data_IF_956810641342
#
_entry.id   IF_956810641342
#
_cell.length_a   1.000
_cell.length_b   1.000
_cell.length_c   1.000
_cell.angle_alpha   90.00
_cell.angle_beta   90.00
_cell.angle_gamma   90.00
#
_symmetry.space_group_name_H-M   'P 1'
#
loop_
_entity.id
_entity.type
_entity.pdbx_description
1 polymer ?
2 branched ?
3 branched ?
4 non-polymer ?
5 non-polymer ?
6 non-polymer ?
7 water ?
#
# COMPACT_ATOMS: atom_id res chain seq x y z
N UNK A 1 5.15 -24.69 -6.61
CA UNK A 1 5.86 -25.51 -7.64
C UNK A 1 7.27 -24.98 -7.73
N UNK A 2 7.48 -23.98 -8.58
CA UNK A 2 8.80 -23.34 -8.75
C UNK A 2 8.64 -21.90 -8.36
N UNK A 3 9.73 -21.25 -8.02
CA UNK A 3 9.65 -19.85 -7.64
C UNK A 3 9.19 -19.05 -8.87
N UNK A 4 8.30 -18.10 -8.63
CA UNK A 4 7.84 -17.27 -9.72
C UNK A 4 8.95 -16.31 -10.07
N UNK A 5 9.09 -16.00 -11.36
CA UNK A 5 10.11 -15.06 -11.83
C UNK A 5 9.35 -13.97 -12.59
N UNK A 6 9.72 -12.72 -12.38
CA UNK A 6 9.11 -11.57 -13.04
C UNK A 6 9.60 -11.54 -14.47
N UNK A 7 8.97 -12.34 -15.31
CA UNK A 7 9.38 -12.44 -16.70
C UNK A 7 8.62 -11.56 -17.65
N UNK A 8 7.46 -11.07 -17.26
CA UNK A 8 6.68 -10.24 -18.18
C UNK A 8 6.76 -8.76 -17.87
N UNK A 9 6.39 -7.94 -18.85
CA UNK A 9 6.35 -6.50 -18.71
C UNK A 9 4.88 -6.19 -18.44
N UNK A 10 4.54 -4.95 -18.08
CA UNK A 10 3.15 -4.59 -17.79
C UNK A 10 2.22 -4.57 -19.01
N UNK A 11 0.93 -4.83 -18.80
CA UNK A 11 0.02 -4.73 -19.92
C UNK A 11 -0.19 -3.21 -20.14
N UNK A 12 -0.63 -2.81 -21.32
CA UNK A 12 -0.88 -1.41 -21.61
C UNK A 12 -2.11 -0.98 -20.82
N UNK A 13 -2.00 0.10 -20.06
CA UNK A 13 -3.12 0.56 -19.25
C UNK A 13 -3.87 1.63 -20.01
N UNK A 14 -5.03 1.27 -20.57
CA UNK A 14 -5.88 2.22 -21.30
C UNK A 14 -7.06 2.73 -20.47
N UNK A 15 -7.31 2.01 -19.37
CA UNK A 15 -8.35 2.34 -18.37
C UNK A 15 -8.29 1.32 -17.22
N UNK A 16 -9.19 1.46 -16.26
CA UNK A 16 -9.25 0.57 -15.10
C UNK A 16 -10.63 0.01 -14.95
N UNK A 17 -10.73 -1.30 -14.75
CA UNK A 17 -12.02 -1.96 -14.56
C UNK A 17 -12.11 -2.33 -13.06
N UNK A 18 -13.34 -2.48 -12.56
CA UNK A 18 -13.59 -2.88 -11.15
C UNK A 18 -13.12 -4.34 -10.94
N UNK A 19 -12.37 -4.55 -9.86
CA UNK A 19 -11.82 -5.86 -9.53
C UNK A 19 -12.49 -6.43 -8.27
N UNK A 20 -12.46 -5.68 -7.18
CA UNK A 20 -13.10 -6.14 -5.97
C UNK A 20 -13.54 -4.99 -5.10
N UNK A 21 -14.56 -5.23 -4.27
CA UNK A 21 -15.10 -4.22 -3.36
C UNK A 21 -15.80 -5.02 -2.29
N UNK A 22 -15.51 -4.76 -1.03
CA UNK A 22 -16.16 -5.55 0.01
C UNK A 22 -17.33 -4.88 0.75
N UNK A 23 -17.53 -3.58 0.55
CA UNK A 23 -18.63 -2.88 1.23
C UNK A 23 -18.66 -3.26 2.70
N UNK A 24 -17.49 -3.33 3.34
CA UNK A 24 -17.36 -3.76 4.72
C UNK A 24 -18.12 -2.96 5.79
N UNK A 25 -18.02 -1.64 5.73
CA UNK A 25 -18.69 -0.78 6.71
C UNK A 25 -20.23 -0.87 6.57
N UNK A 26 -20.73 -0.91 5.32
CA UNK A 26 -22.15 -1.03 5.06
C UNK A 26 -22.68 -2.29 5.72
N UNK A 27 -22.09 -3.41 5.31
CA UNK A 27 -22.49 -4.72 5.82
C UNK A 27 -22.29 -4.85 7.31
N UNK A 28 -21.15 -4.37 7.79
CA UNK A 28 -20.78 -4.45 9.19
C UNK A 28 -21.67 -3.71 10.14
N UNK A 29 -22.55 -2.88 9.60
CA UNK A 29 -23.51 -2.14 10.45
C UNK A 29 -24.45 -3.14 11.14
N UNK A 30 -24.63 -4.31 10.53
CA UNK A 30 -25.49 -5.33 11.09
C UNK A 30 -24.94 -6.78 10.89
N UNK A 31 -23.66 -6.96 11.15
CA UNK A 31 -23.07 -8.27 11.03
C UNK A 31 -21.69 -8.22 11.66
N UNK A 32 -21.12 -9.38 11.97
CA UNK A 32 -19.85 -9.44 12.65
C UNK A 32 -18.56 -9.14 11.89
N UNK A 33 -18.40 -7.87 11.51
CA UNK A 33 -17.25 -7.41 10.77
C UNK A 33 -16.22 -6.76 11.67
N UNK A 34 -14.98 -7.18 11.52
CA UNK A 34 -13.88 -6.60 12.28
C UNK A 34 -13.55 -5.18 11.82
N UNK A 35 -13.13 -4.36 12.78
CA UNK A 35 -12.71 -2.99 12.50
C UNK A 35 -11.29 -3.16 11.96
N UNK A 36 -10.97 -2.47 10.87
CA UNK A 36 -9.63 -2.57 10.30
C UNK A 36 -9.15 -1.20 9.84
N UNK A 37 -7.97 -1.24 9.20
CA UNK A 37 -7.28 -0.14 8.53
C UNK A 37 -6.00 -0.75 7.91
N UNK A 38 -5.30 0.01 7.07
CA UNK A 38 -4.10 -0.44 6.41
C UNK A 38 -4.34 -1.72 5.60
N UNK A 39 -5.39 -1.73 4.74
CA UNK A 39 -5.67 -2.90 3.93
C UNK A 39 -4.80 -2.98 2.68
N UNK A 40 -4.87 -4.10 1.99
CA UNK A 40 -4.17 -4.31 0.75
C UNK A 40 -4.72 -5.56 0.10
N UNK A 41 -4.17 -5.95 -1.05
CA UNK A 41 -4.61 -7.13 -1.74
C UNK A 41 -3.35 -7.90 -2.17
N UNK A 42 -3.40 -9.23 -2.13
CA UNK A 42 -2.25 -10.02 -2.50
C UNK A 42 -2.71 -11.38 -3.00
N UNK A 43 -2.07 -11.89 -4.04
CA UNK A 43 -2.40 -13.17 -4.65
C UNK A 43 -1.46 -14.32 -4.39
N UNK A 44 -2.02 -15.51 -4.40
CA UNK A 44 -1.32 -16.75 -4.28
C UNK A 44 -1.49 -17.29 -5.71
N UNK A 45 -0.79 -18.38 -6.07
CA UNK A 45 -0.95 -18.94 -7.40
C UNK A 45 -2.37 -19.37 -7.75
N UNK A 46 -3.18 -19.67 -6.75
CA UNK A 46 -4.52 -20.14 -7.01
C UNK A 46 -5.66 -19.30 -6.44
N UNK A 47 -5.35 -18.19 -5.78
CA UNK A 47 -6.40 -17.35 -5.17
C UNK A 47 -5.87 -15.96 -4.88
N UNK A 48 -6.72 -14.95 -4.96
CA UNK A 48 -6.34 -13.58 -4.59
C UNK A 48 -7.23 -13.21 -3.41
N UNK A 49 -6.63 -12.59 -2.40
CA UNK A 49 -7.34 -12.24 -1.19
C UNK A 49 -7.10 -10.82 -0.67
N UNK A 50 -8.04 -10.36 0.18
CA UNK A 50 -7.95 -9.04 0.82
C UNK A 50 -7.20 -9.29 2.14
N UNK A 51 -6.43 -8.27 2.54
CA UNK A 51 -5.61 -8.25 3.74
C UNK A 51 -5.83 -6.93 4.45
N UNK A 52 -5.58 -6.91 5.76
CA UNK A 52 -5.68 -5.71 6.60
C UNK A 52 -5.26 -5.93 8.04
N UNK A 53 -5.12 -4.81 8.75
CA UNK A 53 -4.78 -4.86 10.16
C UNK A 53 -6.05 -4.69 10.98
N UNK A 54 -6.49 -5.80 11.56
CA UNK A 54 -7.67 -5.85 12.38
C UNK A 54 -7.38 -5.09 13.63
N UNK A 55 -8.43 -4.60 14.28
CA UNK A 55 -8.29 -3.89 15.55
C UNK A 55 -8.72 -4.80 16.71
N UNK A 56 -8.99 -6.07 16.41
CA UNK A 56 -9.38 -7.03 17.43
C UNK A 56 -10.73 -6.72 18.06
N UNK A 57 -11.69 -6.29 17.23
CA UNK A 57 -13.05 -5.98 17.70
C UNK A 57 -13.92 -5.79 16.47
N UNK A 58 -15.25 -5.96 16.64
CA UNK A 58 -16.20 -5.73 15.56
C UNK A 58 -16.52 -4.22 15.56
N UNK A 59 -17.08 -3.71 14.47
CA UNK A 59 -17.41 -2.28 14.35
C UNK A 59 -18.55 -1.86 15.29
N UNK A 60 -19.53 -2.74 15.45
CA UNK A 60 -20.65 -2.50 16.34
C UNK A 60 -20.32 -2.83 17.80
N UNK A 61 -19.23 -3.57 18.02
CA UNK A 61 -18.83 -3.93 19.36
C UNK A 61 -18.39 -2.70 20.12
N UNK A 62 -18.58 -2.71 21.43
CA UNK A 62 -18.18 -1.56 22.27
C UNK A 62 -16.67 -1.29 22.25
N UNK A 63 -15.86 -2.30 21.94
CA UNK A 63 -14.42 -2.13 21.89
C UNK A 63 -14.01 -1.38 20.63
N UNK A 64 -14.97 -1.02 19.80
CA UNK A 64 -14.66 -0.26 18.58
C UNK A 64 -14.29 1.15 19.03
N UNK A 65 -14.69 1.52 20.24
CA UNK A 65 -14.40 2.83 20.75
C UNK A 65 -12.90 2.98 20.91
N UNK A 66 -12.30 3.89 20.15
CA UNK A 66 -10.87 4.11 20.30
C UNK A 66 -9.96 3.58 19.22
N UNK A 67 -10.55 2.90 18.24
CA UNK A 67 -9.81 2.30 17.13
C UNK A 67 -9.12 3.28 16.18
N UNK A 68 -9.15 4.57 16.49
CA UNK A 68 -8.39 5.53 15.68
C UNK A 68 -6.88 5.28 15.97
N UNK A 69 -6.59 4.74 17.15
CA UNK A 69 -5.20 4.45 17.52
C UNK A 69 -4.57 3.36 16.67
N UNK A 70 -3.31 3.58 16.34
CA UNK A 70 -2.54 2.69 15.47
C UNK A 70 -1.91 1.40 15.98
N UNK A 71 -1.31 1.46 17.16
CA UNK A 71 -0.56 0.33 17.63
C UNK A 71 -0.99 -0.20 18.98
N UNK A 72 -1.68 -1.32 19.02
CA UNK A 72 -2.08 -1.90 20.30
C UNK A 72 -1.76 -3.36 20.22
N UNK A 73 -1.91 -4.07 21.33
CA UNK A 73 -1.62 -5.48 21.37
C UNK A 73 -2.80 -6.29 20.81
N UNK A 74 -3.86 -5.64 20.35
CA UNK A 74 -5.03 -6.34 19.83
C UNK A 74 -5.13 -6.41 18.33
N UNK A 75 -4.11 -5.90 17.65
CA UNK A 75 -4.10 -5.88 16.21
C UNK A 75 -3.42 -7.12 15.65
N UNK A 76 -3.75 -7.44 14.40
CA UNK A 76 -3.17 -8.62 13.72
C UNK A 76 -3.36 -8.52 12.21
N UNK A 77 -2.44 -9.11 11.44
CA UNK A 77 -2.63 -9.10 9.99
C UNK A 77 -3.61 -10.25 9.73
N UNK A 78 -4.68 -9.95 9.01
CA UNK A 78 -5.68 -10.96 8.67
C UNK A 78 -5.93 -10.93 7.16
N UNK A 79 -6.35 -12.05 6.59
CA UNK A 79 -6.68 -12.09 5.17
C UNK A 79 -8.04 -12.79 5.09
N UNK A 80 -8.77 -12.54 4.01
CA UNK A 80 -10.08 -13.14 3.84
C UNK A 80 -10.41 -13.12 2.34
N UNK A 81 -11.42 -13.90 1.91
CA UNK A 81 -11.70 -14.06 0.49
C UNK A 81 -12.02 -12.74 -0.18
N UNK A 82 -11.57 -12.62 -1.43
CA UNK A 82 -11.74 -11.42 -2.22
C UNK A 82 -13.17 -10.91 -2.24
N UNK A 83 -13.31 -9.63 -1.93
CA UNK A 83 -14.59 -8.98 -1.95
C UNK A 83 -15.57 -9.33 -0.84
N UNK A 84 -15.17 -10.23 0.06
CA UNK A 84 -15.99 -10.53 1.23
C UNK A 84 -15.58 -9.44 2.25
N UNK A 85 -16.39 -9.22 3.31
CA UNK A 85 -15.85 -8.34 4.35
C UNK A 85 -15.01 -9.13 5.34
N UNK A 86 -14.10 -8.45 6.05
CA UNK A 86 -13.35 -9.08 7.14
C UNK A 86 -14.24 -9.35 8.34
N UNK A 87 -14.84 -10.54 8.40
CA UNK A 87 -15.70 -10.93 9.50
C UNK A 87 -14.96 -11.75 10.53
N UNK A 88 -15.52 -11.85 11.70
CA UNK A 88 -14.91 -12.61 12.75
C UNK A 88 -14.77 -14.08 12.35
N UNK A 89 -15.70 -14.56 11.53
CA UNK A 89 -15.76 -15.95 11.10
C UNK A 89 -15.02 -16.38 9.81
N UNK A 90 -14.70 -15.45 8.91
CA UNK A 90 -13.99 -15.82 7.67
C UNK A 90 -12.58 -15.22 7.63
N UNK A 91 -12.16 -14.47 8.64
CA UNK A 91 -10.83 -13.88 8.60
C UNK A 91 -9.75 -14.80 9.13
N UNK A 92 -8.64 -14.89 8.39
CA UNK A 92 -7.54 -15.75 8.76
C UNK A 92 -6.42 -14.88 9.25
N UNK A 93 -5.93 -15.14 10.45
CA UNK A 93 -4.82 -14.36 11.00
C UNK A 93 -3.50 -14.90 10.41
N UNK A 94 -2.72 -14.00 9.84
CA UNK A 94 -1.44 -14.35 9.24
C UNK A 94 -0.30 -14.21 10.30
N UNK A 95 -0.44 -13.22 11.18
CA UNK A 95 0.50 -12.93 12.28
C UNK A 95 -0.02 -11.78 13.15
N UNK A 96 0.62 -11.59 14.29
CA UNK A 96 0.23 -10.58 15.27
C UNK A 96 1.11 -9.32 15.17
N UNK A 97 0.47 -8.15 15.11
CA UNK A 97 1.21 -6.90 14.96
C UNK A 97 0.42 -5.71 14.43
N UNK A 98 1.09 -4.55 14.37
CA UNK A 98 0.45 -3.30 13.93
C UNK A 98 1.00 -2.66 12.68
N UNK A 99 1.80 -3.43 11.95
CA UNK A 99 2.43 -3.02 10.69
C UNK A 99 2.81 -4.34 10.03
N UNK A 100 2.58 -4.43 8.73
CA UNK A 100 2.86 -5.69 8.05
C UNK A 100 3.09 -5.57 6.55
N UNK A 101 3.46 -6.71 5.97
CA UNK A 101 3.65 -6.88 4.53
C UNK A 101 3.46 -8.39 4.30
N UNK A 102 3.26 -8.78 3.05
CA UNK A 102 3.04 -10.19 2.73
C UNK A 102 3.14 -10.41 1.23
N UNK A 103 3.70 -11.55 0.83
CA UNK A 103 3.81 -11.89 -0.59
C UNK A 103 4.06 -13.36 -0.81
N UNK A 104 3.56 -13.89 -1.92
CA UNK A 104 3.76 -15.29 -2.26
C UNK A 104 4.95 -15.38 -3.21
N UNK A 105 5.84 -16.34 -2.98
CA UNK A 105 6.99 -16.42 -3.86
C UNK A 105 6.84 -17.41 -4.98
N UNK A 106 5.70 -18.08 -5.02
CA UNK A 106 5.45 -19.04 -6.07
C UNK A 106 5.28 -20.40 -5.45
N UNK A 107 6.04 -20.68 -4.38
CA UNK A 107 5.94 -21.95 -3.68
C UNK A 107 5.08 -21.78 -2.45
N UNK A 108 5.31 -20.70 -1.70
CA UNK A 108 4.53 -20.43 -0.51
C UNK A 108 4.59 -18.93 -0.15
N UNK A 109 3.84 -18.53 0.87
CA UNK A 109 3.76 -17.14 1.28
C UNK A 109 4.60 -16.71 2.49
N UNK A 110 5.12 -15.50 2.41
CA UNK A 110 5.89 -14.90 3.50
C UNK A 110 5.03 -13.75 4.02
N UNK A 111 4.81 -13.71 5.33
CA UNK A 111 4.05 -12.63 5.96
C UNK A 111 4.92 -12.05 7.06
N UNK A 112 4.92 -10.72 7.20
CA UNK A 112 5.73 -10.10 8.22
C UNK A 112 4.90 -9.20 9.12
N UNK A 113 4.97 -9.40 10.43
CA UNK A 113 4.23 -8.53 11.35
C UNK A 113 5.19 -7.98 12.36
N UNK A 114 5.02 -6.69 12.64
CA UNK A 114 5.87 -6.02 13.59
C UNK A 114 5.00 -5.63 14.78
N UNK A 115 5.51 -5.85 15.98
CA UNK A 115 4.75 -5.47 17.15
C UNK A 115 5.71 -4.96 18.22
N UNK A 116 5.16 -4.47 19.31
CA UNK A 116 5.99 -3.97 20.38
C UNK A 116 5.62 -2.56 20.73
N UNK A 117 6.22 -2.03 21.81
CA UNK A 117 6.15 -0.62 22.16
C UNK A 117 6.99 0.18 21.19
N UNK A 118 6.77 1.48 21.17
CA UNK A 118 7.51 2.37 20.28
C UNK A 118 9.01 2.21 20.30
N UNK A 119 9.60 2.03 21.48
CA UNK A 119 11.05 1.89 21.56
C UNK A 119 11.60 0.47 21.60
N UNK A 120 10.79 -0.53 21.32
CA UNK A 120 11.27 -1.88 21.43
C UNK A 120 10.47 -2.85 20.56
N UNK A 121 10.12 -2.41 19.36
CA UNK A 121 9.36 -3.25 18.44
C UNK A 121 10.26 -4.29 17.79
N UNK A 122 9.65 -5.32 17.20
CA UNK A 122 10.41 -6.37 16.53
C UNK A 122 9.55 -6.94 15.42
N UNK A 123 10.17 -7.30 14.30
CA UNK A 123 9.47 -7.90 13.19
C UNK A 123 9.67 -9.42 13.23
N UNK A 124 8.61 -10.17 12.96
CA UNK A 124 8.78 -11.59 12.84
C UNK A 124 8.27 -12.02 11.48
N UNK A 125 9.18 -12.70 10.76
CA UNK A 125 8.96 -13.17 9.40
C UNK A 125 8.49 -14.61 9.42
N UNK A 126 7.31 -14.80 8.85
CA UNK A 126 6.61 -16.08 8.76
C UNK A 126 6.71 -16.56 7.31
N UNK A 127 6.95 -17.85 7.15
CA UNK A 127 7.06 -18.40 5.81
C UNK A 127 6.39 -19.77 5.89
N UNK A 128 5.44 -20.02 4.99
CA UNK A 128 4.72 -21.27 5.01
C UNK A 128 3.95 -21.43 6.32
N UNK A 129 3.43 -20.30 6.80
CA UNK A 129 2.63 -20.16 8.02
C UNK A 129 3.33 -20.55 9.31
N UNK A 130 4.65 -20.43 9.33
CA UNK A 130 5.48 -20.74 10.47
C UNK A 130 6.43 -19.57 10.69
N UNK A 131 6.70 -19.23 11.96
CA UNK A 131 7.70 -18.19 12.24
C UNK A 131 9.09 -18.71 11.92
N UNK A 132 9.84 -17.94 11.15
CA UNK A 132 11.18 -18.35 10.76
C UNK A 132 12.29 -17.40 11.24
N UNK A 133 12.12 -16.09 11.05
CA UNK A 133 13.14 -15.12 11.42
C UNK A 133 12.57 -13.95 12.22
N UNK A 134 13.40 -13.30 13.03
CA UNK A 134 12.99 -12.17 13.84
C UNK A 134 14.07 -11.11 13.74
N UNK A 135 13.62 -9.85 13.65
CA UNK A 135 14.51 -8.69 13.55
C UNK A 135 14.11 -7.68 14.61
N UNK A 136 15.08 -7.29 15.45
CA UNK A 136 14.80 -6.34 16.49
C UNK A 136 14.92 -4.94 15.96
N UNK A 137 14.21 -4.02 16.61
CA UNK A 137 14.25 -2.61 16.25
C UNK A 137 15.72 -2.15 16.21
N UNK A 138 16.09 -1.36 15.19
CA UNK A 138 17.46 -0.84 15.09
C UNK A 138 17.61 0.63 15.41
N UNK A 139 16.51 1.35 15.49
CA UNK A 139 16.57 2.76 15.78
C UNK A 139 15.70 3.08 16.99
N UNK A 140 15.05 2.06 17.53
CA UNK A 140 14.20 2.17 18.72
C UNK A 140 13.10 3.21 18.59
N UNK A 141 12.50 3.29 17.41
CA UNK A 141 11.46 4.27 17.17
C UNK A 141 10.46 3.78 16.10
N UNK A 142 9.50 2.99 16.56
CA UNK A 142 8.45 2.43 15.71
C UNK A 142 8.93 1.75 14.42
N UNK A 143 9.57 0.59 14.55
CA UNK A 143 10.03 -0.20 13.41
C UNK A 143 8.73 -0.43 12.63
N UNK A 144 8.74 -0.19 11.32
CA UNK A 144 7.50 -0.30 10.56
C UNK A 144 7.77 -0.74 9.12
N UNK A 145 6.75 -1.21 8.40
CA UNK A 145 7.00 -1.65 7.04
C UNK A 145 5.95 -1.20 6.04
N UNK A 146 5.92 -1.84 4.88
CA UNK A 146 5.09 -1.46 3.75
C UNK A 146 3.62 -1.19 3.84
N UNK A 147 2.88 -2.08 4.50
CA UNK A 147 1.42 -1.97 4.64
C UNK A 147 0.76 -2.38 3.32
N UNK A 148 1.52 -3.05 2.45
CA UNK A 148 0.99 -3.56 1.18
C UNK A 148 1.88 -4.74 0.75
N UNK A 149 1.53 -5.49 -0.30
CA UNK A 149 2.35 -6.63 -0.63
C UNK A 149 3.77 -6.38 -1.11
N UNK A 150 4.65 -7.31 -0.77
CA UNK A 150 6.03 -7.27 -1.25
C UNK A 150 6.00 -8.04 -2.58
N UNK A 151 7.14 -8.16 -3.25
CA UNK A 151 7.20 -8.88 -4.51
C UNK A 151 8.42 -9.79 -4.47
N UNK A 152 8.32 -10.95 -5.12
CA UNK A 152 9.40 -11.92 -5.14
C UNK A 152 9.83 -12.23 -6.56
N UNK A 153 11.08 -12.66 -6.68
CA UNK A 153 11.67 -13.07 -7.96
C UNK A 153 12.68 -14.18 -7.66
N UNK A 154 12.46 -15.35 -8.24
CA UNK A 154 13.31 -16.51 -8.01
C UNK A 154 13.59 -16.79 -6.53
N UNK A 155 12.56 -16.64 -5.70
CA UNK A 155 12.70 -16.89 -4.27
C UNK A 155 13.03 -15.68 -3.46
N UNK A 156 13.63 -14.65 -4.08
CA UNK A 156 14.00 -13.43 -3.34
C UNK A 156 12.88 -12.44 -3.29
N UNK A 157 12.48 -12.10 -2.06
CA UNK A 157 11.38 -11.16 -1.78
C UNK A 157 11.89 -9.97 -0.95
N UNK A 158 12.23 -8.85 -1.62
CA UNK A 158 12.69 -7.66 -0.87
C UNK A 158 11.53 -6.98 -0.12
N UNK A 159 11.87 -6.34 0.99
CA UNK A 159 10.88 -5.65 1.79
C UNK A 159 11.58 -4.41 2.32
N UNK A 160 10.89 -3.28 2.30
CA UNK A 160 11.44 -2.02 2.79
C UNK A 160 10.90 -1.72 4.18
N UNK A 161 11.80 -1.42 5.13
CA UNK A 161 11.43 -1.09 6.52
C UNK A 161 11.99 0.29 6.83
N UNK A 162 11.41 0.95 7.82
CA UNK A 162 11.92 2.23 8.30
C UNK A 162 11.85 2.15 9.81
N UNK A 163 12.87 2.70 10.47
CA UNK A 163 12.93 2.77 11.94
C UNK A 163 13.56 4.13 12.26
N UNK A 164 12.92 4.85 13.19
CA UNK A 164 13.34 6.18 13.58
C UNK A 164 12.22 7.17 13.33
N UNK A 165 12.51 8.46 13.42
CA UNK A 165 11.54 9.54 13.21
C UNK A 165 10.75 9.53 11.92
N UNK A 166 9.51 9.97 12.00
CA UNK A 166 8.63 10.06 10.83
C UNK A 166 8.60 11.52 10.35
N UNK A 167 9.35 12.38 11.03
CA UNK A 167 9.37 13.78 10.67
C UNK A 167 10.80 14.30 10.63
N UNK A 168 11.73 13.45 10.21
CA UNK A 168 13.12 13.82 10.16
C UNK A 168 13.82 12.73 9.38
N UNK A 169 15.14 12.82 9.18
CA UNK A 169 15.82 11.66 8.59
C UNK A 169 15.61 10.43 9.50
N UNK A 170 15.52 9.25 8.88
CA UNK A 170 15.30 7.99 9.58
C UNK A 170 16.16 6.86 8.98
N UNK A 171 16.15 5.68 9.59
CA UNK A 171 16.93 4.54 9.12
C UNK A 171 16.08 3.50 8.38
N UNK A 172 16.08 3.63 7.06
CA UNK A 172 15.35 2.76 6.18
C UNK A 172 16.29 1.68 5.68
N UNK A 173 15.78 0.45 5.62
CA UNK A 173 16.55 -0.69 5.17
C UNK A 173 15.77 -1.51 4.14
N UNK A 174 16.51 -2.12 3.21
CA UNK A 174 15.91 -2.99 2.22
C UNK A 174 16.41 -4.38 2.59
N UNK A 175 15.49 -5.25 2.97
CA UNK A 175 15.85 -6.60 3.34
C UNK A 175 15.51 -7.53 2.20
N UNK A 176 16.43 -8.44 1.88
CA UNK A 176 16.23 -9.43 0.82
C UNK A 176 16.05 -10.78 1.51
N UNK A 177 14.82 -11.27 1.51
CA UNK A 177 14.54 -12.55 2.14
C UNK A 177 14.37 -13.66 1.11
N UNK A 178 14.64 -14.88 1.54
CA UNK A 178 14.44 -16.07 0.70
C UNK A 178 14.03 -17.15 1.69
N UNK A 179 12.83 -17.69 1.54
CA UNK A 179 12.28 -18.69 2.43
C UNK A 179 12.28 -18.20 3.86
N UNK A 180 11.93 -16.93 4.03
CA UNK A 180 11.83 -16.32 5.35
C UNK A 180 13.15 -16.04 6.04
N UNK A 181 14.26 -16.36 5.38
CA UNK A 181 15.57 -16.12 5.99
C UNK A 181 16.19 -14.91 5.31
N UNK A 182 17.01 -14.17 6.06
CA UNK A 182 17.67 -12.99 5.52
C UNK A 182 18.89 -13.35 4.66
N UNK A 183 18.88 -12.95 3.40
CA UNK A 183 20.01 -13.19 2.53
C UNK A 183 20.94 -12.02 2.66
N UNK A 184 20.35 -10.83 2.81
CA UNK A 184 21.12 -9.59 2.87
C UNK A 184 20.21 -8.42 3.17
N UNK A 185 20.79 -7.34 3.69
CA UNK A 185 20.06 -6.09 3.90
C UNK A 185 21.02 -4.95 3.53
N UNK A 186 20.43 -3.85 3.10
CA UNK A 186 21.16 -2.63 2.73
C UNK A 186 20.50 -1.47 3.49
N UNK A 187 21.28 -0.42 3.82
CA UNK A 187 20.71 0.91 4.00
C UNK A 187 20.25 1.58 2.70
N UNK A 188 19.17 2.33 2.83
CA UNK A 188 18.61 3.07 1.73
C UNK A 188 19.73 3.93 1.16
N UNK A 189 19.75 4.01 -0.16
CA UNK A 189 20.70 4.86 -0.87
C UNK A 189 19.91 5.62 -1.92
N UNK A 190 20.56 6.54 -2.62
CA UNK A 190 19.88 7.31 -3.64
C UNK A 190 19.54 8.69 -3.12
N UNK A 191 18.61 9.38 -3.78
CA UNK A 191 18.25 10.73 -3.39
C UNK A 191 16.95 10.88 -2.59
N UNK A 192 16.23 9.77 -2.33
CA UNK A 192 15.00 9.86 -1.58
C UNK A 192 15.48 10.28 -0.20
N UNK A 193 14.83 11.27 0.41
CA UNK A 193 15.30 11.74 1.73
C UNK A 193 14.61 11.10 2.95
N UNK A 194 13.46 10.49 2.72
CA UNK A 194 12.69 9.82 3.78
C UNK A 194 11.72 8.84 3.11
N UNK A 195 11.63 7.62 3.66
CA UNK A 195 10.79 6.56 3.11
C UNK A 195 9.78 6.04 4.13
N UNK A 196 8.54 5.85 3.70
CA UNK A 196 7.49 5.30 4.56
C UNK A 196 6.55 4.53 3.66
N UNK A 197 6.04 3.41 4.17
CA UNK A 197 5.05 2.58 3.49
C UNK A 197 5.15 2.39 1.98
N UNK A 198 6.17 1.70 1.50
CA UNK A 198 6.33 1.49 0.07
C UNK A 198 5.32 0.59 -0.57
N UNK A 199 4.83 1.03 -1.73
CA UNK A 199 3.91 0.26 -2.53
C UNK A 199 4.71 -0.30 -3.70
N UNK A 200 4.75 -1.63 -3.83
CA UNK A 200 5.59 -2.21 -4.85
C UNK A 200 4.93 -3.14 -5.89
N UNK A 201 5.63 -3.33 -7.01
CA UNK A 201 5.19 -4.24 -8.08
C UNK A 201 6.44 -4.63 -8.86
N UNK A 202 6.36 -5.74 -9.58
CA UNK A 202 7.51 -6.19 -10.35
C UNK A 202 7.19 -6.47 -11.80
N UNK A 203 8.18 -6.26 -12.65
CA UNK A 203 8.05 -6.54 -14.07
C UNK A 203 9.43 -6.65 -14.61
N UNK A 204 9.62 -7.59 -15.54
CA UNK A 204 10.92 -7.83 -16.18
C UNK A 204 12.12 -7.78 -15.23
N UNK A 205 12.03 -8.60 -14.18
CA UNK A 205 13.06 -8.76 -13.16
C UNK A 205 13.47 -7.49 -12.42
N UNK A 206 12.57 -6.53 -12.33
CA UNK A 206 12.82 -5.30 -11.60
C UNK A 206 11.61 -4.99 -10.69
N UNK A 207 11.88 -4.58 -9.45
CA UNK A 207 10.83 -4.28 -8.50
C UNK A 207 10.81 -2.78 -8.31
N UNK A 208 9.63 -2.18 -8.48
CA UNK A 208 9.48 -0.74 -8.33
C UNK A 208 8.58 -0.44 -7.15
N UNK A 209 9.08 0.41 -6.26
CA UNK A 209 8.36 0.80 -5.06
C UNK A 209 8.12 2.29 -5.05
N UNK A 210 6.87 2.70 -4.88
CA UNK A 210 6.50 4.13 -4.78
C UNK A 210 6.14 4.28 -3.29
N UNK A 211 6.86 5.14 -2.58
CA UNK A 211 6.63 5.28 -1.16
C UNK A 211 6.11 6.63 -0.72
N UNK A 212 6.28 6.93 0.56
CA UNK A 212 5.77 8.15 1.19
C UNK A 212 6.88 8.91 1.94
N UNK A 213 7.21 10.12 1.48
CA UNK A 213 8.19 10.91 2.18
C UNK A 213 7.36 11.68 3.19
N UNK A 214 7.24 11.13 4.37
CA UNK A 214 6.45 11.77 5.36
C UNK A 214 7.09 13.06 5.89
N UNK A 215 8.39 13.22 5.69
CA UNK A 215 9.10 14.41 6.18
C UNK A 215 8.86 15.73 5.40
N UNK A 216 9.39 15.83 4.19
CA UNK A 216 9.26 17.08 3.45
C UNK A 216 8.57 17.05 2.10
N UNK A 217 8.66 15.92 1.41
CA UNK A 217 8.11 15.82 0.07
C UNK A 217 6.64 15.51 -0.20
N UNK A 218 6.08 16.24 -1.16
CA UNK A 218 4.71 16.07 -1.60
C UNK A 218 4.73 15.30 -2.92
N UNK A 219 5.94 15.15 -3.47
CA UNK A 219 6.14 14.30 -4.65
C UNK A 219 6.49 12.95 -3.96
N UNK A 220 6.32 11.83 -4.64
CA UNK A 220 6.63 10.54 -4.01
C UNK A 220 8.01 10.02 -4.34
N UNK A 221 8.74 9.57 -3.32
CA UNK A 221 9.97 8.83 -3.53
C UNK A 221 9.74 7.46 -4.17
N UNK A 222 10.72 7.04 -4.95
CA UNK A 222 10.66 5.77 -5.66
C UNK A 222 11.93 5.02 -5.42
N UNK A 223 11.75 3.74 -5.10
CA UNK A 223 12.85 2.81 -4.87
C UNK A 223 12.75 1.70 -5.91
N UNK A 224 13.77 1.55 -6.74
CA UNK A 224 13.83 0.50 -7.75
C UNK A 224 14.84 -0.53 -7.23
N UNK A 225 14.41 -1.78 -7.17
CA UNK A 225 15.22 -2.86 -6.64
C UNK A 225 15.57 -3.91 -7.68
N UNK A 226 16.81 -4.38 -7.64
CA UNK A 226 17.24 -5.46 -8.51
C UNK A 226 17.29 -6.65 -7.56
N UNK A 227 16.34 -7.59 -7.64
CA UNK A 227 16.29 -8.74 -6.74
C UNK A 227 17.31 -9.82 -7.09
N UNK A 228 18.01 -9.67 -8.20
CA UNK A 228 19.04 -10.65 -8.50
C UNK A 228 20.38 -10.16 -7.93
N UNK A 229 20.76 -8.91 -8.23
CA UNK A 229 21.98 -8.31 -7.70
C UNK A 229 21.74 -7.95 -6.24
N UNK A 230 20.47 -7.90 -5.87
CA UNK A 230 20.06 -7.51 -4.54
C UNK A 230 20.67 -6.15 -4.23
N UNK A 231 20.38 -5.19 -5.10
CA UNK A 231 20.85 -3.81 -4.97
C UNK A 231 19.65 -2.91 -5.36
N UNK A 232 19.71 -1.62 -5.06
CA UNK A 232 18.61 -0.72 -5.38
C UNK A 232 19.09 0.73 -5.59
N UNK A 233 18.16 1.60 -5.97
CA UNK A 233 18.41 3.02 -6.14
C UNK A 233 17.18 3.71 -5.65
N UNK A 234 17.27 5.03 -5.47
CA UNK A 234 16.12 5.81 -5.03
C UNK A 234 16.17 7.24 -5.60
N UNK A 235 14.97 7.79 -5.88
CA UNK A 235 14.80 9.15 -6.38
C UNK A 235 13.34 9.52 -6.09
N UNK A 236 12.87 10.62 -6.68
CA UNK A 236 11.46 11.00 -6.54
C UNK A 236 10.87 10.98 -7.93
N UNK A 237 9.54 10.98 -7.99
CA UNK A 237 8.85 11.07 -9.26
C UNK A 237 9.10 12.54 -9.68
N UNK A 238 9.74 12.72 -10.84
CA UNK A 238 10.06 14.05 -11.39
C UNK A 238 8.83 14.94 -11.64
N UNK A 239 7.76 14.34 -12.12
CA UNK A 239 6.53 15.04 -12.45
C UNK A 239 6.04 16.14 -11.48
N UNK A 240 5.55 17.26 -12.03
CA UNK A 240 4.85 18.30 -11.27
C UNK A 240 3.45 17.89 -10.79
N UNK A 241 2.94 16.77 -11.30
CA UNK A 241 1.63 16.25 -10.88
C UNK A 241 1.92 15.60 -9.50
N UNK A 242 1.82 16.38 -8.44
CA UNK A 242 2.14 15.87 -7.09
C UNK A 242 1.13 14.83 -6.59
N UNK A 243 1.64 13.75 -6.00
CA UNK A 243 0.72 12.70 -5.58
C UNK A 243 0.62 12.32 -4.11
N UNK A 244 1.31 13.03 -3.22
CA UNK A 244 1.12 12.75 -1.80
C UNK A 244 -0.08 13.62 -1.35
N UNK A 245 -0.47 13.47 -0.08
CA UNK A 245 -1.57 14.22 0.52
C UNK A 245 -1.32 14.32 2.06
N UNK A 246 -1.54 15.52 2.65
CA UNK A 246 -1.82 16.82 2.04
C UNK A 246 -0.67 17.27 1.12
N UNK A 247 -0.92 18.23 0.25
CA UNK A 247 0.11 18.70 -0.68
C UNK A 247 -0.19 20.11 -1.18
N UNK A 248 0.83 20.82 -1.68
CA UNK A 248 0.63 22.10 -2.37
C UNK A 248 -0.11 21.85 -3.66
N UNK A 249 -0.39 22.93 -4.39
CA UNK A 249 -1.04 22.80 -5.68
C UNK A 249 0.04 22.40 -6.67
N UNK A 250 -0.34 21.75 -7.76
CA UNK A 250 0.66 21.35 -8.75
C UNK A 250 1.40 22.56 -9.33
N UNK A 251 2.74 22.48 -9.42
CA UNK A 251 3.59 23.43 -10.16
C UNK A 251 3.67 23.04 -11.62
N UNK A 252 4.49 23.75 -12.40
CA UNK A 252 4.65 23.41 -13.81
C UNK A 252 5.90 22.56 -13.98
N UNK A 253 6.73 22.52 -12.96
CA UNK A 253 7.92 21.70 -13.02
C UNK A 253 8.11 21.02 -11.65
N UNK A 254 8.40 19.71 -11.67
CA UNK A 254 8.58 18.95 -10.44
C UNK A 254 10.04 18.83 -10.06
N UNK A 255 10.34 17.97 -9.09
CA UNK A 255 11.69 17.72 -8.63
C UNK A 255 12.02 16.23 -8.69
N UNK A 256 13.16 15.91 -9.29
CA UNK A 256 13.62 14.53 -9.47
C UNK A 256 14.43 13.94 -8.33
N UNK A 257 15.13 14.78 -7.59
CA UNK A 257 15.99 14.28 -6.53
C UNK A 257 15.91 14.98 -5.20
N UNK A 258 14.82 15.69 -4.97
CA UNK A 258 14.62 16.37 -3.70
C UNK A 258 13.16 16.35 -3.48
N UNK A 259 12.74 16.39 -2.23
CA UNK A 259 11.31 16.51 -1.95
C UNK A 259 10.76 17.82 -2.49
N UNK A 260 9.55 17.80 -3.00
CA UNK A 260 8.98 19.03 -3.47
C UNK A 260 8.37 19.61 -2.20
N UNK A 261 8.72 20.87 -1.85
CA UNK A 261 8.40 21.43 -0.53
C UNK A 261 7.00 22.03 -0.48
N UNK A 262 6.54 22.35 0.72
CA UNK A 262 5.22 22.94 0.85
C UNK A 262 4.44 22.34 1.98
N UNK A 263 4.67 21.06 2.26
CA UNK A 263 3.95 20.37 3.34
C UNK A 263 4.93 19.44 4.04
N UNK A 264 4.97 19.56 5.36
CA UNK A 264 5.86 18.77 6.19
C UNK A 264 5.13 17.82 7.09
N UNK A 265 5.88 16.83 7.53
CA UNK A 265 5.42 15.88 8.50
C UNK A 265 4.06 15.30 8.36
N UNK A 266 3.72 14.88 7.16
CA UNK A 266 2.45 14.24 6.90
C UNK A 266 2.46 13.63 5.50
N UNK A 267 1.46 12.82 5.21
CA UNK A 267 1.38 12.17 3.92
C UNK A 267 0.37 11.06 3.94
N UNK A 268 0.37 10.20 2.92
CA UNK A 268 -0.54 9.07 2.83
C UNK A 268 0.14 7.99 1.98
N UNK A 269 -0.07 6.72 2.32
CA UNK A 269 0.49 5.64 1.52
C UNK A 269 -0.16 5.77 0.14
N UNK A 270 0.63 5.67 -0.92
CA UNK A 270 0.13 5.78 -2.28
C UNK A 270 0.96 4.91 -3.23
N UNK A 271 0.73 4.99 -4.53
CA UNK A 271 1.48 4.14 -5.45
C UNK A 271 1.46 4.73 -6.84
N UNK A 272 2.13 4.04 -7.76
CA UNK A 272 2.16 4.44 -9.15
C UNK A 272 2.73 3.28 -9.98
N UNK A 273 2.53 3.34 -11.29
CA UNK A 273 3.09 2.33 -12.20
C UNK A 273 3.90 3.18 -13.12
N UNK A 274 5.21 3.04 -13.02
CA UNK A 274 6.17 3.82 -13.81
C UNK A 274 6.68 2.97 -14.95
N UNK A 275 6.17 3.23 -16.14
CA UNK A 275 6.48 2.43 -17.31
C UNK A 275 6.49 3.26 -18.62
N UNK A 276 7.35 4.28 -18.68
CA UNK A 276 7.44 5.12 -19.87
C UNK A 276 6.13 5.82 -20.13
N UNK A 277 5.65 5.75 -21.37
CA UNK A 277 4.37 6.37 -21.70
C UNK A 277 3.21 5.65 -20.96
N UNK A 278 3.39 4.37 -20.67
CA UNK A 278 2.38 3.56 -19.97
C UNK A 278 2.50 3.84 -18.47
N UNK A 279 2.59 5.12 -18.10
CA UNK A 279 2.74 5.53 -16.70
C UNK A 279 1.45 6.11 -16.11
N UNK A 280 0.94 5.52 -15.02
CA UNK A 280 -0.25 6.03 -14.36
C UNK A 280 -0.01 6.34 -12.88
N UNK A 281 -0.48 7.48 -12.41
CA UNK A 281 -0.30 7.89 -11.02
C UNK A 281 -1.63 7.96 -10.33
N UNK A 282 -1.68 7.53 -9.07
CA UNK A 282 -2.91 7.61 -8.30
C UNK A 282 -2.70 8.71 -7.26
N UNK A 283 -3.77 9.41 -6.90
CA UNK A 283 -3.70 10.44 -5.87
C UNK A 283 -5.11 10.80 -5.39
N UNK A 284 -5.18 11.36 -4.20
CA UNK A 284 -6.45 11.83 -3.68
C UNK A 284 -6.72 13.07 -4.53
N UNK A 285 -8.00 13.43 -4.69
CA UNK A 285 -8.38 14.60 -5.47
C UNK A 285 -8.07 15.84 -4.61
N UNK A 286 -8.52 15.84 -3.36
CA UNK A 286 -8.25 16.95 -2.46
C UNK A 286 -6.76 17.07 -2.19
N UNK A 287 -6.26 18.29 -2.12
CA UNK A 287 -4.84 18.51 -1.81
C UNK A 287 -4.76 18.68 -0.32
N UNK A 288 -5.91 18.80 0.33
CA UNK A 288 -5.95 19.00 1.78
C UNK A 288 -6.21 17.76 2.64
N UNK A 289 -7.06 16.85 2.18
CA UNK A 289 -7.36 15.67 2.98
C UNK A 289 -7.54 14.41 2.16
N UNK A 290 -7.75 13.28 2.84
CA UNK A 290 -7.91 11.95 2.20
C UNK A 290 -9.32 11.89 1.71
N UNK A 291 -9.51 12.63 0.63
CA UNK A 291 -10.78 12.80 0.02
C UNK A 291 -10.66 12.58 -1.48
N UNK A 292 -11.58 11.78 -2.02
CA UNK A 292 -11.57 11.48 -3.43
C UNK A 292 -10.36 10.69 -3.87
N UNK A 293 -10.38 10.19 -5.10
CA UNK A 293 -9.24 9.44 -5.61
C UNK A 293 -9.33 9.35 -7.11
N UNK A 294 -8.20 9.57 -7.77
CA UNK A 294 -8.14 9.49 -9.21
C UNK A 294 -6.85 8.86 -9.72
N UNK A 295 -6.91 8.41 -10.97
CA UNK A 295 -5.77 7.83 -11.67
C UNK A 295 -5.51 8.76 -12.85
N UNK A 296 -4.25 9.14 -13.05
CA UNK A 296 -3.85 10.02 -14.15
C UNK A 296 -2.69 9.41 -14.95
N UNK A 297 -2.81 9.44 -16.27
CA UNK A 297 -1.76 8.90 -17.13
C UNK A 297 -0.81 10.06 -17.34
N UNK A 298 0.40 9.91 -16.83
CA UNK A 298 1.38 10.96 -16.95
C UNK A 298 2.57 10.30 -17.59
N UNK A 299 2.65 10.35 -18.93
CA UNK A 299 3.74 9.66 -19.63
C UNK A 299 5.11 10.12 -19.10
N UNK A 300 5.96 9.13 -18.78
CA UNK A 300 7.31 9.38 -18.26
C UNK A 300 7.41 10.16 -16.97
N UNK A 301 6.37 10.07 -16.14
CA UNK A 301 6.34 10.77 -14.84
C UNK A 301 7.62 10.69 -13.99
N UNK A 302 8.23 9.51 -13.94
CA UNK A 302 9.42 9.31 -13.14
C UNK A 302 10.63 10.14 -13.54
N UNK A 303 10.79 10.33 -14.84
CA UNK A 303 11.96 11.01 -15.34
C UNK A 303 11.75 12.35 -16.03
N UNK A 304 10.51 12.76 -16.22
CA UNK A 304 10.23 14.02 -16.92
C UNK A 304 9.65 15.03 -15.93
N UNK A 305 10.46 16.00 -15.50
CA UNK A 305 10.06 17.02 -14.53
C UNK A 305 9.03 18.04 -14.99
N UNK A 306 8.44 17.82 -16.16
CA UNK A 306 7.43 18.72 -16.67
C UNK A 306 6.24 17.90 -17.17
N UNK A 307 6.27 16.59 -16.93
CA UNK A 307 5.19 15.70 -17.36
C UNK A 307 3.86 16.04 -16.71
N UNK A 308 2.81 16.10 -17.54
CA UNK A 308 1.46 16.44 -17.11
C UNK A 308 0.50 15.39 -17.71
N UNK A 309 -0.77 15.32 -17.25
CA UNK A 309 -1.63 14.19 -17.58
C UNK A 309 -2.10 14.20 -19.03
N UNK A 310 -2.25 13.01 -19.60
CA UNK A 310 -2.74 12.90 -20.98
C UNK A 310 -4.10 12.19 -21.03
N UNK A 311 -4.47 11.59 -19.90
CA UNK A 311 -5.72 10.83 -19.77
C UNK A 311 -5.94 10.63 -18.27
N UNK A 312 -7.15 10.28 -17.87
CA UNK A 312 -7.39 10.08 -16.46
C UNK A 312 -8.65 9.27 -16.17
N UNK A 313 -8.83 8.86 -14.92
CA UNK A 313 -10.03 8.12 -14.52
C UNK A 313 -10.28 8.42 -13.05
N UNK A 314 -11.51 8.84 -12.71
CA UNK A 314 -11.83 9.13 -11.31
C UNK A 314 -12.23 7.78 -10.73
N UNK A 315 -11.78 7.54 -9.50
CA UNK A 315 -12.06 6.28 -8.81
C UNK A 315 -13.04 6.55 -7.69
N UNK A 316 -12.85 7.67 -6.98
CA UNK A 316 -13.71 8.05 -5.87
C UNK A 316 -13.93 9.56 -5.97
N UNK A 317 -15.17 10.02 -5.80
CA UNK A 317 -15.50 11.45 -5.87
C UNK A 317 -14.88 12.22 -4.69
N UNK A 318 -14.54 13.49 -4.94
CA UNK A 318 -13.93 14.32 -3.91
C UNK A 318 -14.89 14.54 -2.76
N UNK A 319 -16.12 14.11 -2.94
CA UNK A 319 -17.13 14.24 -1.91
C UNK A 319 -17.25 12.93 -1.17
N UNK A 320 -16.25 12.05 -1.32
CA UNK A 320 -16.24 10.78 -0.59
C UNK A 320 -14.87 10.55 0.00
N UNK A 321 -14.85 9.90 1.15
CA UNK A 321 -13.59 9.61 1.83
C UNK A 321 -12.77 8.49 1.18
N UNK A 322 -11.46 8.71 1.11
CA UNK A 322 -10.52 7.71 0.56
C UNK A 322 -9.51 7.37 1.66
N UNK A 323 -8.24 7.23 1.32
CA UNK A 323 -7.23 6.86 2.29
C UNK A 323 -6.04 6.22 1.61
N UNK A 324 -5.46 5.19 2.22
CA UNK A 324 -4.32 4.46 1.66
C UNK A 324 -4.62 3.85 0.28
N UNK A 325 -3.56 3.61 -0.49
CA UNK A 325 -3.71 2.98 -1.79
C UNK A 325 -2.40 2.31 -2.08
N UNK A 326 -2.44 1.18 -2.79
CA UNK A 326 -1.20 0.49 -3.07
C UNK A 326 -1.33 -0.43 -4.25
N UNK A 327 -0.20 -1.00 -4.64
CA UNK A 327 -0.15 -1.88 -5.78
C UNK A 327 -0.05 -3.37 -5.45
N UNK A 328 -0.54 -4.17 -6.38
CA UNK A 328 -0.49 -5.62 -6.33
C UNK A 328 -0.85 -6.06 -7.75
N UNK A 329 -0.43 -7.26 -8.13
CA UNK A 329 -0.78 -7.81 -9.41
C UNK A 329 -0.88 -9.30 -9.23
N UNK A 330 -1.61 -9.94 -10.10
CA UNK A 330 -1.73 -11.37 -10.06
C UNK A 330 -0.61 -11.91 -10.97
N UNK A 331 0.53 -12.22 -10.40
CA UNK A 331 1.64 -12.77 -11.16
C UNK A 331 1.39 -14.17 -11.70
N UNK A 332 0.25 -14.75 -11.36
CA UNK A 332 -0.08 -16.10 -11.80
C UNK A 332 -1.26 -16.19 -12.77
N UNK A 333 -1.59 -15.07 -13.42
CA UNK A 333 -2.68 -15.03 -14.40
C UNK A 333 -2.20 -15.53 -15.75
N UNK A 334 -3.09 -15.84 -16.67
CA UNK A 334 -2.66 -16.29 -17.98
C UNK A 334 -2.25 -15.06 -18.76
N UNK A 335 -1.69 -15.25 -19.95
CA UNK A 335 -1.35 -14.09 -20.74
C UNK A 335 0.13 -13.79 -20.86
N UNK A 336 0.45 -12.75 -21.61
CA UNK A 336 1.81 -12.38 -21.86
C UNK A 336 2.29 -11.19 -21.05
N UNK A 337 1.42 -10.55 -20.30
CA UNK A 337 1.82 -9.37 -19.55
C UNK A 337 1.20 -9.40 -18.17
N UNK A 338 1.71 -8.53 -17.29
CA UNK A 338 1.20 -8.40 -15.93
C UNK A 338 0.17 -7.29 -15.92
N UNK A 339 -1.03 -7.58 -15.45
CA UNK A 339 -2.08 -6.57 -15.40
C UNK A 339 -1.97 -5.78 -14.11
N UNK A 340 -1.62 -4.51 -14.23
CA UNK A 340 -1.46 -3.66 -13.07
C UNK A 340 -2.77 -3.56 -12.31
N UNK A 341 -2.69 -3.58 -10.98
CA UNK A 341 -3.88 -3.45 -10.11
C UNK A 341 -3.54 -2.55 -8.93
N UNK A 342 -4.55 -2.11 -8.20
CA UNK A 342 -4.36 -1.27 -7.01
C UNK A 342 -5.62 -1.30 -6.16
N UNK A 343 -5.52 -0.90 -4.91
CA UNK A 343 -6.69 -0.83 -4.05
C UNK A 343 -6.66 0.55 -3.43
N UNK A 344 -7.83 1.02 -2.96
CA UNK A 344 -7.93 2.28 -2.26
C UNK A 344 -8.65 1.95 -0.95
N UNK A 345 -8.11 2.43 0.15
CA UNK A 345 -8.67 2.23 1.47
C UNK A 345 -9.67 3.36 1.62
N UNK A 346 -10.93 3.02 1.89
CA UNK A 346 -12.01 4.01 2.08
C UNK A 346 -12.25 4.14 3.59
N UNK A 347 -11.55 5.08 4.23
CA UNK A 347 -11.66 5.26 5.67
C UNK A 347 -12.93 5.95 6.10
N UNK A 348 -13.57 5.38 7.12
CA UNK A 348 -14.82 5.89 7.67
C UNK A 348 -14.58 6.04 9.15
N UNK A 349 -15.26 6.98 9.77
CA UNK A 349 -15.10 7.21 11.19
C UNK A 349 -14.10 8.28 11.48
N UNK A 350 -13.41 8.15 12.60
CA UNK A 350 -12.44 9.16 13.00
C UNK A 350 -11.18 9.21 12.14
N UNK A 351 -10.65 10.43 11.92
CA UNK A 351 -10.99 11.67 12.60
C UNK A 351 -12.04 12.54 11.90
N UNK A 352 -12.25 12.31 10.63
CA UNK A 352 -13.18 13.13 9.88
C UNK A 352 -14.62 12.99 10.27
N UNK A 353 -15.04 11.80 10.68
CA UNK A 353 -16.43 11.60 11.05
C UNK A 353 -16.43 11.21 12.51
N UNK A 354 -16.35 12.23 13.37
CA UNK A 354 -16.26 11.98 14.80
C UNK A 354 -17.56 11.76 15.56
N UNK A 355 -18.69 11.65 14.86
CA UNK A 355 -19.94 11.38 15.57
C UNK A 355 -19.89 9.95 16.10
N UNK A 356 -19.02 9.11 15.50
CA UNK A 356 -18.84 7.75 15.96
C UNK A 356 -17.48 7.80 16.61
N UNK A 357 -17.23 6.85 17.49
CA UNK A 357 -15.98 6.71 18.25
C UNK A 357 -14.95 5.75 17.65
N UNK A 358 -15.30 5.15 16.52
CA UNK A 358 -14.40 4.22 15.84
C UNK A 358 -13.80 4.79 14.56
N UNK A 359 -12.87 4.03 14.01
CA UNK A 359 -12.22 4.35 12.75
C UNK A 359 -12.08 3.01 12.07
N UNK A 360 -12.54 2.91 10.84
CA UNK A 360 -12.40 1.68 10.07
C UNK A 360 -12.35 2.04 8.59
N UNK A 361 -12.58 1.07 7.72
CA UNK A 361 -12.55 1.32 6.30
C UNK A 361 -13.18 0.18 5.54
N UNK A 362 -13.36 0.37 4.24
CA UNK A 362 -13.80 -0.72 3.38
C UNK A 362 -12.73 -0.71 2.24
N UNK A 363 -12.82 -1.62 1.29
CA UNK A 363 -11.81 -1.66 0.23
C UNK A 363 -12.45 -1.66 -1.15
N UNK A 364 -11.80 -0.97 -2.08
CA UNK A 364 -12.20 -1.01 -3.48
C UNK A 364 -10.90 -1.24 -4.25
N UNK A 365 -10.93 -2.08 -5.28
CA UNK A 365 -9.72 -2.30 -6.06
C UNK A 365 -10.07 -2.42 -7.52
N UNK A 366 -9.16 -1.95 -8.35
CA UNK A 366 -9.30 -1.98 -9.79
C UNK A 366 -8.02 -2.59 -10.37
N UNK A 367 -8.13 -3.05 -11.62
CA UNK A 367 -7.02 -3.59 -12.40
C UNK A 367 -7.13 -2.91 -13.77
N UNK A 368 -6.06 -2.94 -14.54
CA UNK A 368 -6.08 -2.28 -15.83
C UNK A 368 -6.75 -3.05 -16.96
N UNK A 369 -7.22 -2.28 -17.95
CA UNK A 369 -7.83 -2.83 -19.13
C UNK A 369 -7.16 -2.19 -20.33
N UNK A 370 -7.01 -2.95 -21.42
CA UNK A 370 -6.44 -2.38 -22.63
C UNK A 370 -7.56 -1.69 -23.42
N UNK A 371 -8.81 -1.87 -22.96
CA UNK A 371 -9.95 -1.17 -23.54
C UNK A 371 -9.97 0.21 -22.92
N UNK A 372 -10.78 1.12 -23.46
CA UNK A 372 -10.94 2.47 -22.91
C UNK A 372 -12.34 2.48 -22.32
N UNK A 373 -12.46 1.93 -21.10
CA UNK A 373 -13.73 1.78 -20.43
C UNK A 373 -14.34 3.01 -19.81
N UNK A 374 -15.67 3.05 -19.79
CA UNK A 374 -16.33 4.16 -19.15
C UNK A 374 -16.01 4.09 -17.67
N UNK A 375 -16.12 5.23 -16.97
CA UNK A 375 -15.81 5.27 -15.55
C UNK A 375 -17.04 5.45 -14.65
N UNK A 376 -16.91 5.00 -13.41
CA UNK A 376 -17.93 5.13 -12.37
C UNK A 376 -17.12 5.51 -11.14
N UNK A 377 -17.78 5.99 -10.09
CA UNK A 377 -17.11 6.32 -8.84
C UNK A 377 -17.53 5.19 -7.87
N UNK A 378 -16.62 4.84 -6.95
CA UNK A 378 -16.81 3.75 -6.01
C UNK A 378 -16.66 4.17 -4.56
N UNK A 379 -17.70 4.77 -3.97
CA UNK A 379 -17.55 5.15 -2.55
C UNK A 379 -17.77 3.98 -1.57
N UNK A 380 -17.42 4.21 -0.31
CA UNK A 380 -17.61 3.21 0.72
C UNK A 380 -19.08 2.78 0.75
N UNK A 381 -19.97 3.78 0.76
CA UNK A 381 -21.41 3.55 0.75
C UNK A 381 -22.17 3.49 2.06
N UNK A 382 -21.48 3.54 3.20
CA UNK A 382 -22.19 3.47 4.47
C UNK A 382 -22.68 4.83 4.90
N UNK A 383 -23.81 4.86 5.61
CA UNK A 383 -24.40 6.09 6.16
C UNK A 383 -24.03 6.12 7.63
N UNK A 384 -23.14 7.03 8.02
CA UNK A 384 -22.70 7.12 9.41
C UNK A 384 -23.87 7.27 10.38
N UNK A 385 -24.88 8.04 9.97
CA UNK A 385 -26.07 8.26 10.77
C UNK A 385 -26.65 6.96 11.31
N UNK A 386 -26.53 5.89 10.54
CA UNK A 386 -27.04 4.58 10.98
C UNK A 386 -26.31 4.03 12.23
N UNK A 387 -25.06 4.42 12.41
CA UNK A 387 -24.25 3.92 13.51
C UNK A 387 -24.43 4.73 14.79
N UNK A 388 -25.17 5.82 14.70
CA UNK A 388 -25.39 6.67 15.85
C UNK A 388 -26.47 6.11 16.74
X LIG B 1 13.64 -3.55 25.47
X LIG B 1 13.72 -2.91 26.85
X LIG B 1 14.83 -3.55 27.67
X LIG B 1 14.60 -5.04 27.73
X LIG B 1 14.61 -5.63 26.26
X LIG B 1 14.39 -7.10 26.12
X LIG B 1 13.35 -0.49 27.22
X LIG B 1 13.87 0.88 26.89
X LIG B 1 14.05 -1.48 26.66
X LIG B 1 14.73 -3.00 28.98
X LIG B 1 15.70 -5.63 28.53
X LIG B 1 13.60 -4.99 25.51
X LIG B 1 13.40 -7.54 26.99
X LIG B 1 12.35 -0.66 27.94
X LIG B 2 15.35 -6.64 29.48
X LIG B 2 16.38 -7.72 29.73
X LIG B 2 15.87 -8.73 30.66
X LIG B 2 15.35 -7.93 31.88
X LIG B 2 14.37 -6.88 31.48
X LIG B 2 13.81 -6.11 32.65
X LIG B 2 17.65 -8.27 27.78
X LIG B 2 17.94 -8.98 26.49
X LIG B 2 16.55 -8.43 28.51
X LIG B 2 16.72 -9.76 30.94
X LIG B 2 14.66 -8.78 32.86
X LIG B 2 15.02 -6.00 30.66
X LIG B 2 14.89 -5.39 33.13
X LIG B 2 18.50 -7.44 28.09
X LIG B 3 15.21 -8.90 34.18
X LIG B 3 14.16 -9.52 35.05
X LIG B 3 14.76 -9.86 36.44
X LIG B 3 16.04 -10.65 36.22
X LIG B 3 17.02 -9.89 35.36
X LIG B 3 18.30 -10.67 35.22
X LIG B 3 13.71 -10.70 34.39
X LIG B 3 13.83 -10.68 37.17
X LIG B 3 16.69 -11.00 37.44
X LIG B 3 16.43 -9.68 34.09
X LIG B 3 19.26 -9.80 34.66
X LIG B 4 13.65 -10.30 38.49
X LIG B 4 12.84 -11.31 39.22
X LIG B 4 11.33 -11.26 38.67
X LIG B 4 10.76 -9.88 38.90
X LIG B 4 11.63 -9.01 38.14
X LIG B 4 11.26 -7.54 38.29
X LIG B 4 12.97 -10.90 40.60
X LIG B 4 10.52 -12.24 39.32
X LIG B 4 9.38 -9.75 38.52
X LIG B 4 13.00 -9.09 38.56
X LIG B 4 12.12 -6.86 37.32
X LIG B 5 12.31 -11.65 41.60
X LIG B 5 12.45 -10.86 42.89
X LIG B 5 13.86 -10.84 43.33
X LIG B 5 14.36 -12.24 43.38
X LIG B 5 14.18 -12.99 42.07
X LIG B 5 14.66 -14.43 42.15
X LIG B 5 11.70 -11.57 43.89
X LIG B 5 13.91 -10.27 44.61
X LIG B 5 15.74 -12.13 43.61
X LIG B 5 12.80 -12.99 41.72
X LIG B 5 14.16 -15.13 43.27
X LIG B 6 10.46 -10.93 44.20
X LIG B 6 9.96 -11.65 45.42
X LIG B 6 9.51 -13.07 45.07
X LIG B 6 8.44 -12.99 43.89
X LIG B 6 9.02 -12.20 42.61
X LIG B 6 8.05 -11.95 41.50
X LIG B 6 8.83 -10.91 45.88
X LIG B 6 8.93 -13.71 46.21
X LIG B 6 8.03 -14.27 43.53
X LIG B 6 9.57 -10.89 43.05
X LIG B 6 7.14 -11.04 41.98
X LIG B 7 20.13 -9.10 35.60
X LIG B 7 21.15 -8.15 34.87
X LIG B 7 22.16 -8.97 34.09
X LIG B 7 22.78 -9.91 35.01
X LIG B 7 21.77 -10.78 35.66
X LIG B 7 22.32 -11.74 36.58
X LIG B 7 21.85 -7.37 35.76
X LIG B 7 23.15 -8.27 33.44
X LIG B 7 23.52 -10.67 34.08
X LIG B 7 20.87 -10.02 36.38
X LIG B 7 23.19 -11.08 37.45
X LIG C 1 12.49 -19.21 -12.14
X LIG C 1 11.92 -20.54 -12.62
X LIG C 1 12.58 -21.75 -11.90
X LIG C 1 14.08 -21.71 -12.14
X LIG C 1 14.65 -20.33 -11.75
X LIG C 1 16.01 -20.35 -12.47
X LIG C 1 9.58 -20.93 -13.09
X LIG C 1 8.14 -20.87 -12.66
X LIG C 1 10.53 -20.52 -12.26
X LIG C 1 12.09 -22.99 -12.32
X LIG C 1 14.76 -22.71 -11.37
X LIG C 1 13.88 -19.19 -12.31
X LIG C 1 16.70 -19.31 -11.95
X LIG C 1 9.82 -21.30 -14.22
X LIG C 2 15.18 -23.88 -12.02
X LIG C 2 16.13 -24.49 -11.09
X LIG C 2 16.81 -25.63 -11.89
X LIG C 2 15.70 -26.77 -11.80
X LIG C 2 14.38 -26.15 -12.51
X LIG C 2 13.14 -26.93 -12.10
X LIG C 2 18.02 -22.71 -10.59
X LIG C 2 17.91 -21.63 -9.54
X LIG C 2 16.90 -23.41 -10.56
X LIG C 2 18.04 -25.86 -11.20
X LIG C 2 16.07 -28.07 -12.34
X LIG C 2 14.09 -24.76 -12.08
X LIG C 2 12.78 -26.33 -10.87
X LIG C 2 18.88 -22.83 -11.45
X LIG D 1 -15.51 6.25 24.11
X LIG D 1 -16.71 6.57 24.80
X LIG D 1 -16.70 7.89 25.41
X LIG D 1 -15.50 7.99 26.31
X LIG D 1 -14.33 7.87 25.37
X LIG D 1 -13.01 8.19 25.87
X LIG D 1 -18.63 5.52 23.94
X LIG D 1 -19.91 5.55 23.03
X LIG D 1 -17.87 6.61 23.92
X LIG D 1 -17.87 8.24 26.07
X LIG D 1 -15.63 9.29 26.87
X LIG D 1 -14.34 6.56 24.86
X LIG D 1 -12.64 7.16 26.69
X LIG D 1 -18.33 4.53 24.60
X LIG E 1 -1.68 7.32 8.79
X LIG E 1 -1.19 8.33 8.25
X LIG E 1 -2.88 7.08 8.69
X LIG E 1 -0.83 6.41 9.46
X LIG E 1 -1.35 5.04 9.88
X LIG E 1 -0.34 3.92 10.27
X LIG E 1 0.88 4.45 10.98
X LIG E 1 1.87 3.39 11.19
X LIG E 1 2.12 2.94 12.41
X LIG E 1 1.56 3.41 13.42
X LIG E 1 3.15 1.84 12.51
X LIG E 1 1.47 5.62 10.10
X LIG E 1 0.55 6.68 9.62
X LIG E 1 2.69 6.21 10.61
X LIG E 1 4.00 5.87 10.34
X LIG E 1 4.35 6.46 8.97
X LIG E 1 4.73 6.35 11.59
X LIG E 1 4.29 5.65 12.79
X LIG E 1 4.20 7.94 8.93
X LIG E 1 -1.04 3.07 11.12
X LIG F 1 4.68 14.02 2.41
X LIG G 1 -26.34 -11.09 16.16
#
# INVERSE_FOLDING_TARGET
RDFNNLTKGLCTINSWHIYGKDNAVRIGEDSDVLVTREPYVSCDPDECRFYALSQGTTIRGKHSNGTIHDRSQYRALISWPLSSPPTVYNSRVECIGWSSTSCHDGKTRMSICISGPNNNASAVIWYNRRPVTEINTWARNILRTQESECVCHNGVCPVVFTDGSATGPAETRIYYFKEGKILKWEPLAGTAKHIEECSCYGERAEITCTCRDNWQGSNRPVIRIDPVAMTHTSQYICSPVLTDNPRPNDPTVGKCNDPYPGNNNNGVKGFSYLDGVNTWLGRTISIASRSGYEMLKVPNALTDDKSKPTQGQTIVLNTDWSGYSGSFMDYWAEGECYRACFYVELIRGRPKEDKVWWTSNSIVSMCSSTEFLGQWDWPDGAKIEYFL
NAG C1 C2 C3 C4 C5 C6 C7 C8 N2 O3 O4 O5 O6 O7
NAG C1 C2 C3 C4 C5 C6 C7 C8 N2 O3 O4 O5 O6 O7
BMA C1 C2 C3 C4 C5 C6 O2 O3 O4 O5 O6
MAN C1 C2 C3 C4 C5 C6 O2 O3 O4 O5 O6
MAN C1 C2 C3 C4 C5 C6 O2 O3 O4 O5 O6
MAN C1 C2 C3 C4 C5 C6 O2 O3 O4 O5 O6
MAN C1 C2 C3 C4 C5 C6 O2 O3 O4 O5 O6
NAG C1 C2 C3 C4 C5 C6 C7 C8 N2 O3 O4 O5 O6 O7
NAG C1 C2 C3 C4 C5 C6 C7 C8 N2 O3 O4 O5 O6 O7
NAG C1 C2 C3 C4 C5 C6 C7 C8 N2 O3 O4 O5 O6 O7
G39 C1 O1A O1B C2 C3 C4 C5 N5 C10 O10 C11 C6 C7 O7 C8 C9 C81 C82 C91 N4
CA CA
CA CA
#
